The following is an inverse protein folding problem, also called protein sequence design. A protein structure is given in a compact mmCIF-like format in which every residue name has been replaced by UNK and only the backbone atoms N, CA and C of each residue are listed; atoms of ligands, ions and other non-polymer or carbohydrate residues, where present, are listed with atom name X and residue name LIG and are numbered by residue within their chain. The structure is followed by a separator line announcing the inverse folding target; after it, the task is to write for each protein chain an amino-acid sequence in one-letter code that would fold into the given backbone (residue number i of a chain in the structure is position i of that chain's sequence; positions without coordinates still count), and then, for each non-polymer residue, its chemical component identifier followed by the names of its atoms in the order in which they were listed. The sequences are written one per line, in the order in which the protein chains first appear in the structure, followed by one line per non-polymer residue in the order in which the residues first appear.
data_IF_472096415257
#
_entry.id   IF_472096415257
#
_cell.length_a   1.000
_cell.length_b   1.000
_cell.length_c   1.000
_cell.angle_alpha   90.00
_cell.angle_beta   90.00
_cell.angle_gamma   90.00
#
_symmetry.space_group_name_H-M   'P 1'
#
loop_
_entity.id
_entity.type
_entity.pdbx_description
1 polymer ?
#
# COMPACT_ATOMS: atom_id res chain seq x y z
N UNK A 1 -13.82 -3.28 -0.26
CA UNK A 1 -12.41 -3.03 0.21
C UNK A 1 -12.39 -3.28 1.65
N UNK A 2 -11.14 -4.28 2.05
CA UNK A 2 -10.90 -4.85 3.50
C UNK A 2 -10.77 -3.83 4.24
N UNK A 3 -10.88 -4.06 5.77
CA UNK A 3 -10.36 -3.83 6.87
C UNK A 3 -9.17 -4.12 7.59
N UNK A 4 -8.26 -3.38 8.04
CA UNK A 4 -7.05 -3.37 8.27
C UNK A 4 -6.11 -3.23 9.72
N UNK A 5 -5.40 -3.54 10.42
CA UNK A 5 -4.31 -3.36 11.58
C UNK A 5 -2.76 -2.45 10.70
N UNK A 6 -2.88 -1.24 10.50
CA UNK A 6 -1.53 -1.13 9.98
C UNK A 6 -0.59 -1.03 11.45
N UNK A 7 0.90 -1.07 11.19
CA UNK A 7 1.84 -0.72 12.06
C UNK A 7 3.09 -0.49 11.20
N UNK A 8 3.40 0.49 11.64
CA UNK A 8 4.83 1.38 11.44
C UNK A 8 5.57 1.70 12.46
N UNK A 9 6.86 2.08 12.14
CA UNK A 9 7.84 2.92 13.16
C UNK A 9 7.93 4.44 12.74
N UNK A 10 7.44 4.76 13.89
CA UNK A 10 7.57 6.08 13.68
C UNK A 10 8.90 7.17 13.86
N UNK A 11 8.60 8.77 13.60
CA UNK A 11 10.07 9.09 13.65
C UNK A 11 10.47 9.00 14.63
N UNK A 12 9.87 8.77 15.96
CA UNK A 12 10.69 9.10 17.21
C UNK A 12 10.50 7.76 17.47
N UNK A 13 10.84 6.53 16.46
CA UNK A 13 11.43 5.01 16.98
C UNK A 13 10.43 4.18 17.88
N UNK A 14 9.34 5.03 17.75
CA UNK A 14 7.52 4.12 18.75
C UNK A 14 7.29 3.47 16.99
N UNK A 15 6.25 2.26 18.10
CA UNK A 15 5.84 1.27 16.98
C UNK A 15 3.90 2.71 17.12
N UNK A 16 4.02 2.78 16.16
CA UNK A 16 2.67 3.31 15.53
C UNK A 16 1.37 2.40 15.12
N UNK A 17 0.44 2.02 16.01
CA UNK A 17 -0.52 1.21 15.24
C UNK A 17 -2.01 2.17 14.94
N UNK A 18 -2.60 1.73 13.67
CA UNK A 18 -3.54 2.33 12.95
C UNK A 18 -5.02 1.34 12.00
N UNK A 19 -5.64 2.45 12.57
CA UNK A 19 -7.22 1.27 11.55
C UNK A 19 -6.29 1.65 9.92
N UNK A 20 -6.27 0.81 9.45
CA UNK A 20 -6.03 1.01 8.14
C UNK A 20 -7.02 0.13 6.91
N UNK A 21 -7.03 0.45 5.66
CA UNK A 21 -7.62 -0.07 5.03
C UNK A 21 -6.63 -0.29 3.54
N UNK A 22 -7.24 -1.66 2.73
CA UNK A 22 -6.73 -2.54 2.27
C UNK A 22 -7.80 -2.21 0.83
N UNK A 23 -6.47 -1.91 -0.52
CA UNK A 23 -7.19 -1.94 -1.46
C UNK A 23 -6.39 -2.93 -2.30
N UNK A 24 -7.20 -3.88 -3.04
CA UNK A 24 -6.28 -5.19 -3.73
C UNK A 24 -6.75 -4.67 -5.47
N UNK A 25 -5.44 -4.80 -5.91
CA UNK A 25 -5.79 -4.01 -7.14
C UNK A 25 -5.09 -5.51 -8.23
N UNK A 26 -5.29 -6.07 -8.56
CA UNK A 26 -5.33 -6.99 -10.34
C UNK A 26 -5.13 -6.51 -11.23
N UNK A 27 -3.80 -6.79 -11.85
CA UNK A 27 -3.16 -6.55 -13.15
C UNK A 27 -1.98 -7.45 -13.60
N UNK A 28 -1.94 -7.45 -14.52
CA UNK A 28 -0.60 -7.67 -15.48
C UNK A 28 0.83 -7.52 -14.43
N UNK A 29 1.90 -8.44 -14.19
CA UNK A 29 2.59 -7.98 -13.79
C UNK A 29 3.74 -7.59 -14.51
N UNK A 30 3.12 -6.19 -15.08
CA UNK A 30 4.56 -5.57 -16.11
C UNK A 30 5.32 -4.66 -15.36
N UNK A 31 6.69 -3.77 -15.76
CA UNK A 31 7.66 -3.02 -14.99
C UNK A 31 6.30 -1.89 -15.17
N UNK A 32 5.82 -1.35 -15.87
CA UNK A 32 4.73 -0.26 -15.66
C UNK A 32 3.76 -0.25 -15.40
N UNK A 33 3.40 -1.06 -14.92
CA UNK A 33 2.10 -1.59 -13.66
C UNK A 33 2.77 -1.24 -12.04
N UNK A 34 4.24 -1.76 -11.99
CA UNK A 34 4.56 -1.49 -10.85
C UNK A 34 5.03 -0.49 -10.32
N UNK A 35 5.53 0.18 -11.64
CA UNK A 35 5.96 1.62 -11.34
C UNK A 35 4.63 2.57 -10.87
N UNK A 36 3.54 2.39 -11.39
CA UNK A 36 2.51 3.22 -11.49
C UNK A 36 1.63 2.66 -10.11
N UNK A 37 1.97 1.36 -9.77
CA UNK A 37 1.30 1.29 -8.05
C UNK A 37 2.32 1.86 -6.92
N UNK A 38 3.67 1.93 -7.74
CA UNK A 38 4.62 2.71 -6.34
C UNK A 38 4.43 4.29 -6.44
N UNK A 39 3.78 5.36 -7.60
CA UNK A 39 3.58 6.24 -7.74
C UNK A 39 2.59 6.80 -7.31
N UNK A 40 1.35 5.57 -6.85
CA UNK A 40 -0.14 5.60 -6.32
C UNK A 40 0.22 5.56 -4.82
N UNK A 41 0.57 4.51 -4.48
CA UNK A 41 1.60 4.66 -2.94
C UNK A 41 1.92 5.86 -2.54
N UNK A 42 3.11 6.63 -2.98
CA UNK A 42 3.69 7.93 -2.95
C UNK A 42 2.53 9.53 -3.06
N UNK A 43 1.75 9.26 -3.88
CA UNK A 43 0.91 10.01 -4.30
C UNK A 43 -0.21 10.30 -2.70
N UNK A 44 -0.58 9.29 -2.68
CA UNK A 44 -1.36 8.80 -1.64
C UNK A 44 -0.97 9.36 0.14
N UNK A 45 0.75 8.83 -0.16
CA UNK A 45 0.90 9.06 1.13
C UNK A 45 0.97 10.72 1.68
N UNK A 46 1.50 11.44 0.33
CA UNK A 46 1.54 12.89 0.20
C UNK A 46 0.11 13.41 0.68
N UNK A 47 -0.89 13.25 -0.40
CA UNK A 47 -1.88 13.61 -0.05
C UNK A 47 -2.47 13.75 0.63
N UNK A 48 -2.69 12.74 1.78
CA UNK A 48 -3.24 12.10 3.04
C UNK A 48 -2.61 12.81 4.31
N UNK A 49 -1.58 12.75 4.05
CA UNK A 49 0.03 13.19 4.93
C UNK A 49 0.10 11.42 5.70
N UNK A 50 0.00 10.07 5.45
CA UNK A 50 0.68 9.25 5.43
C UNK A 50 1.39 9.03 6.88
N UNK A 51 1.65 8.71 7.61
CA UNK A 51 3.33 8.39 8.46
C UNK A 51 3.78 6.90 7.70
N UNK A 52 2.84 6.10 7.02
CA UNK A 52 3.59 5.10 5.98
C UNK A 52 2.06 4.62 5.07
N UNK A 53 2.39 4.11 3.99
CA UNK A 53 1.49 3.70 3.36
C UNK A 53 2.66 2.12 2.87
N UNK A 54 1.71 0.58 3.01
CA UNK A 54 2.34 -0.56 2.34
C UNK A 54 2.06 -0.76 0.85
N UNK A 55 2.80 -1.54 0.40
CA UNK A 55 2.89 -2.10 -0.83
C UNK A 55 3.00 -3.41 -0.79
N UNK A 56 2.20 -4.45 -0.80
CA UNK A 56 2.96 -5.69 -1.39
C UNK A 56 2.42 -6.23 -2.72
N UNK A 57 3.18 -6.82 -2.98
CA UNK A 57 3.29 -7.41 -4.68
C UNK A 57 3.06 -8.70 -4.67
N UNK A 58 2.10 -9.53 -4.92
CA UNK A 58 1.56 -11.13 -4.83
C UNK A 58 1.83 -11.29 -6.43
N UNK A 59 2.25 -12.67 -6.94
CA UNK A 59 2.24 -13.38 -8.36
C UNK A 59 0.54 -14.21 -7.95
N UNK A 60 -0.53 -14.23 -8.66
CA UNK A 60 -1.76 -15.11 -8.40
C UNK A 60 -2.20 -15.04 -9.72
N UNK A 61 -3.07 -16.29 -10.09
CA UNK A 61 -4.00 -16.77 -10.86
C UNK A 61 -5.05 -16.02 -10.85
N UNK A 62 -5.25 -14.78 -12.05
CA UNK A 62 -6.89 -14.64 -11.39
C UNK A 62 -7.19 -14.78 -12.93
N UNK A 63 -8.56 -14.78 -13.19
CA UNK A 63 -9.28 -15.14 -14.40
C UNK A 63 -10.13 -14.15 -14.56
N UNK A 64 -10.41 -12.86 -15.48
CA UNK A 64 -11.35 -12.14 -15.45
C UNK A 64 -12.00 -11.94 -17.25
#
# INVERSE_FOLDING_TARGET
MFSGRGQWRGPDGRRVHEAARIVLIVTAATPEAVAALRSIKEEYREHFAQGAVGLVLQRSCALF
#
